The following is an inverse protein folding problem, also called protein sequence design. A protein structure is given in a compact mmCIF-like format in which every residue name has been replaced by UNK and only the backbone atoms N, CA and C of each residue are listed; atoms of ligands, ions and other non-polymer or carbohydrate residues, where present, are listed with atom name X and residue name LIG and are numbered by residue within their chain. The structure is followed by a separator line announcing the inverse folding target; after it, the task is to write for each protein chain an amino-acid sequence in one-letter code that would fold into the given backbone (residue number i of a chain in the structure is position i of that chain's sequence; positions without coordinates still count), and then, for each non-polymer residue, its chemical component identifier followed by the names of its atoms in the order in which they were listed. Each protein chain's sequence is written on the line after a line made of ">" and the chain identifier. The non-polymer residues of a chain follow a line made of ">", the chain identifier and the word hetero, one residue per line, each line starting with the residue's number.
data_IF_428525387962
#
_entry.id   IF_428525387962
#
_cell.length_a   1.000
_cell.length_b   1.000
_cell.length_c   1.000
_cell.angle_alpha   90.00
_cell.angle_beta   90.00
_cell.angle_gamma   90.00
#
_symmetry.space_group_name_H-M   'P 1'
#
loop_
_entity.id
_entity.type
_entity.pdbx_description
1 polymer ?
#
# COMPACT_ATOMS: atom_id res chain seq x y z
N UNK A 1 -19.54 -13.07 -43.55
CA UNK A 1 -18.14 -11.95 -42.83
C UNK A 1 -18.85 -11.73 -41.27
N UNK A 2 -20.03 -10.43 -41.57
CA UNK A 2 -21.06 -10.06 -40.69
C UNK A 2 -21.26 -10.93 -39.24
N UNK A 3 -21.60 -11.94 -39.47
CA UNK A 3 -22.18 -13.07 -38.01
C UNK A 3 -21.11 -13.12 -37.37
N UNK A 4 -19.72 -13.43 -38.21
CA UNK A 4 -18.12 -13.42 -37.32
C UNK A 4 -17.87 -12.36 -36.58
N UNK A 5 -18.03 -11.24 -37.60
CA UNK A 5 -17.60 -10.12 -36.55
C UNK A 5 -18.01 -9.32 -35.35
N UNK A 6 -19.61 -9.53 -35.38
CA UNK A 6 -20.85 -9.87 -34.20
C UNK A 6 -20.41 -10.69 -33.00
N UNK A 7 -19.83 -11.95 -33.57
CA UNK A 7 -18.88 -12.77 -32.46
C UNK A 7 -17.83 -11.94 -31.94
N UNK A 8 -17.14 -11.61 -32.37
CA UNK A 8 -15.99 -11.21 -31.95
C UNK A 8 -16.10 -9.92 -31.25
N UNK A 9 -16.86 -9.13 -31.75
CA UNK A 9 -17.46 -7.70 -30.81
C UNK A 9 -18.21 -8.37 -29.77
N UNK A 10 -19.25 -9.14 -29.49
CA UNK A 10 -19.25 -10.05 -28.52
C UNK A 10 -18.31 -10.22 -27.30
N UNK A 11 -17.86 -11.16 -27.59
CA UNK A 11 -16.31 -11.62 -26.64
C UNK A 11 -15.51 -10.20 -26.18
N UNK A 12 -15.30 -8.74 -27.06
CA UNK A 12 -14.66 -7.91 -26.85
C UNK A 12 -15.38 -7.16 -25.51
N UNK A 13 -16.83 -7.07 -26.00
CA UNK A 13 -17.84 -6.17 -24.67
C UNK A 13 -17.55 -7.80 -23.52
N UNK A 14 -17.80 -8.56 -23.71
CA UNK A 14 -17.66 -9.18 -22.13
C UNK A 14 -15.99 -9.24 -21.46
N UNK A 15 -14.87 -9.19 -22.43
CA UNK A 15 -13.53 -9.04 -21.99
C UNK A 15 -13.29 -7.76 -21.33
N UNK A 16 -13.99 -6.41 -21.60
CA UNK A 16 -13.83 -5.68 -21.51
C UNK A 16 -14.56 -4.91 -20.08
N UNK A 17 -16.02 -6.02 -19.79
CA UNK A 17 -17.07 -6.08 -18.30
C UNK A 17 -16.22 -6.28 -17.42
N UNK A 18 -15.28 -7.61 -17.77
CA UNK A 18 -14.37 -8.41 -17.29
C UNK A 18 -13.39 -7.46 -16.33
N UNK A 19 -12.43 -6.86 -17.28
CA UNK A 19 -11.55 -6.02 -16.84
C UNK A 19 -12.46 -4.47 -16.16
N UNK A 20 -13.84 -4.10 -16.10
CA UNK A 20 -14.15 -3.13 -15.34
C UNK A 20 -14.58 -3.52 -14.08
N UNK A 21 -15.06 -5.41 -13.86
CA UNK A 21 -15.05 -5.70 -12.44
C UNK A 21 -13.90 -5.66 -11.49
N UNK A 22 -12.42 -5.92 -12.85
CA UNK A 22 -11.07 -6.03 -11.64
C UNK A 22 -10.69 -4.99 -11.62
N UNK A 23 -10.61 -3.86 -12.24
CA UNK A 23 -10.15 -2.65 -12.00
C UNK A 23 -11.21 -2.30 -10.76
N UNK A 24 -12.52 -2.36 -10.86
CA UNK A 24 -13.23 -1.75 -9.64
C UNK A 24 -12.51 -2.76 -8.20
N UNK A 25 -12.07 -4.15 -8.86
CA UNK A 25 -12.06 -4.30 -7.37
C UNK A 25 -10.14 -4.44 -6.98
N UNK A 26 -9.60 -4.31 -7.80
CA UNK A 26 -8.14 -3.61 -7.62
C UNK A 26 -8.07 -2.23 -7.05
N UNK A 27 -9.56 -1.51 -7.79
CA UNK A 27 -9.10 -0.19 -6.97
C UNK A 27 -9.63 0.08 -5.16
N UNK A 28 -11.05 -0.64 -4.96
CA UNK A 28 -11.43 -1.16 -3.75
C UNK A 28 -10.19 -1.84 -3.17
N UNK A 29 -9.64 -3.11 -3.45
CA UNK A 29 -8.47 -3.53 -2.63
C UNK A 29 -7.59 -2.42 -2.29
N UNK A 30 -6.84 -1.30 -3.25
CA UNK A 30 -5.87 -0.09 -2.87
C UNK A 30 -6.87 0.68 -1.88
N UNK A 31 -8.10 0.82 -2.20
CA UNK A 31 -8.83 1.82 -1.23
C UNK A 31 -8.74 0.97 0.42
N UNK A 32 -9.21 0.10 0.86
CA UNK A 32 -8.98 -1.02 1.62
C UNK A 32 -7.54 -0.59 2.37
N UNK A 33 -6.50 -1.27 1.41
CA UNK A 33 -5.46 -1.09 2.23
C UNK A 33 -4.86 0.03 2.57
N UNK A 34 -5.12 1.32 1.61
CA UNK A 34 -4.69 2.66 1.83
C UNK A 34 -5.21 3.34 3.32
N UNK A 35 -6.44 2.69 3.68
CA UNK A 35 -7.18 3.19 4.26
C UNK A 35 -7.61 2.33 5.83
N UNK A 36 -6.89 1.13 5.80
CA UNK A 36 -6.77 0.67 7.12
C UNK A 36 -8.20 -0.34 7.59
N UNK A 37 -8.96 -0.37 6.30
CA UNK A 37 -10.35 -0.71 6.39
C UNK A 37 -10.20 -2.70 6.82
N UNK A 38 -9.19 -3.38 6.61
CA UNK A 38 -9.62 -4.42 6.48
C UNK A 38 -9.50 -5.45 7.45
N UNK A 39 -10.92 -6.37 7.06
CA UNK A 39 -11.13 -7.58 8.02
C UNK A 39 -11.47 -8.61 7.43
N UNK A 40 -10.88 -9.40 6.30
CA UNK A 40 -10.75 -10.03 5.70
C UNK A 40 -9.61 -10.07 4.49
N UNK A 41 -9.27 -11.88 4.49
CA UNK A 41 -8.06 -12.38 3.92
C UNK A 41 -8.47 -12.11 1.93
N UNK A 42 -7.98 -11.25 1.51
CA UNK A 42 -8.13 -10.85 -0.10
C UNK A 42 -8.44 -12.30 -0.81
N UNK A 43 -8.83 -13.30 -1.29
CA UNK A 43 -8.97 -14.68 -2.18
C UNK A 43 -7.77 -14.53 -3.55
N UNK A 44 -6.65 -13.40 -3.33
CA UNK A 44 -5.81 -13.17 -3.95
C UNK A 44 -4.55 -13.13 -3.70
N UNK A 45 -4.13 -13.13 -2.31
CA UNK A 45 -2.89 -14.24 -1.47
C UNK A 45 -2.96 -15.16 -1.44
N UNK A 46 -2.20 -16.13 -2.37
CA UNK A 46 -2.07 -17.40 -2.63
C UNK A 46 -1.07 -17.77 -1.49
N UNK A 47 0.42 -17.45 -1.69
CA UNK A 47 1.76 -17.37 -1.53
C UNK A 47 2.45 -15.99 -1.17
N UNK A 48 3.53 -16.27 -1.13
CA UNK A 48 4.94 -15.24 -1.23
C UNK A 48 4.89 -15.04 -2.96
N UNK A 49 4.58 -15.49 -4.05
CA UNK A 49 5.09 -15.36 -5.22
C UNK A 49 3.37 -14.81 -5.67
N UNK A 50 2.18 -15.43 -5.69
CA UNK A 50 0.86 -14.51 -5.98
C UNK A 50 0.98 -14.38 -4.91
N UNK A 51 0.64 -13.00 -4.38
CA UNK A 51 0.08 -11.67 -3.54
C UNK A 51 -0.23 -10.17 -4.37
N UNK A 52 -1.67 -10.13 -3.63
CA UNK A 52 -1.71 -9.16 -4.15
C UNK A 52 -1.36 -7.47 -3.24
N UNK A 53 -1.25 -7.94 -2.27
CA UNK A 53 -1.23 -7.07 -1.28
C UNK A 53 0.56 -6.41 -1.23
N UNK A 54 1.43 -6.61 -1.87
CA UNK A 54 2.75 -6.53 -1.53
C UNK A 54 2.83 -5.43 -3.47
N UNK A 55 2.62 -6.22 -4.40
CA UNK A 55 1.99 -5.51 -5.26
C UNK A 55 1.15 -4.16 -5.37
N UNK A 56 0.23 -4.09 -4.26
CA UNK A 56 -0.93 -2.59 -4.32
C UNK A 56 0.02 -1.98 -3.36
N UNK A 57 0.58 -2.52 -2.39
CA UNK A 57 1.74 -1.49 -1.73
C UNK A 57 3.09 -1.41 -2.42
N UNK A 58 3.48 -1.56 -3.38
CA UNK A 58 4.72 -0.41 -4.29
C UNK A 58 3.91 0.20 -4.34
N UNK A 59 5.08 1.35 -5.35
CA UNK A 59 5.08 2.77 -5.39
C UNK A 59 4.41 2.50 -7.30
N UNK A 60 4.87 1.35 -7.88
CA UNK A 60 4.17 1.31 -9.11
C UNK A 60 2.83 0.79 -8.90
N UNK A 61 2.27 1.00 -7.80
CA UNK A 61 0.60 0.78 -7.61
C UNK A 61 -0.15 2.22 -8.04
N UNK A 62 0.52 3.32 -8.52
CA UNK A 62 0.26 4.64 -8.56
C UNK A 62 0.69 5.17 -9.38
N UNK A 63 0.73 6.74 -10.20
CA UNK A 63 0.78 7.61 -11.17
C UNK A 63 0.59 8.75 -10.73
N UNK A 64 1.20 9.39 -10.61
CA UNK A 64 1.27 10.96 -9.82
C UNK A 64 0.28 10.74 -8.57
N UNK A 65 1.15 9.80 -7.54
CA UNK A 65 0.04 9.67 -6.73
C UNK A 65 -1.70 9.32 -6.42
N UNK A 66 -2.10 9.09 -7.94
CA UNK A 66 -3.26 8.27 -8.21
C UNK A 66 -3.28 6.87 -8.81
N UNK A 67 -4.25 5.47 -8.27
CA UNK A 67 -4.07 4.46 -8.46
C UNK A 67 -3.95 3.84 -9.58
N UNK A 68 -3.49 3.16 -10.30
CA UNK A 68 -3.45 2.86 -11.61
C UNK A 68 -4.82 1.90 -11.91
N UNK A 69 -5.54 1.08 -10.87
CA UNK A 69 -6.42 0.72 -10.83
C UNK A 69 -7.95 1.95 -11.47
N UNK A 70 -7.69 3.02 -10.45
CA UNK A 70 -8.92 3.86 -11.38
C UNK A 70 -8.73 4.47 -12.68
N UNK A 71 -7.45 4.45 -13.30
CA UNK A 71 -7.09 4.97 -15.05
C UNK A 71 -7.30 3.59 -15.46
N UNK A 72 -7.59 2.21 -14.80
CA UNK A 72 -7.70 1.30 -15.44
C UNK A 72 -9.67 1.10 -15.63
N UNK A 73 -10.25 1.53 -14.67
CA UNK A 73 -11.88 1.46 -14.58
C UNK A 73 -12.38 2.78 -15.54
N UNK A 74 -11.56 3.89 -15.54
CA UNK A 74 -12.12 4.62 -16.44
C UNK A 74 -12.04 4.08 -17.92
N UNK A 75 -10.89 3.74 -18.31
CA UNK A 75 -10.37 3.51 -19.75
C UNK A 75 -11.13 1.84 -20.15
N UNK A 76 -11.17 1.37 -19.23
CA UNK A 76 -11.89 0.14 -19.78
C UNK A 76 -13.97 0.12 -20.24
N UNK A 77 -14.21 1.10 -18.80
CA UNK A 77 -15.54 1.55 -19.12
C UNK A 77 -16.05 2.61 -20.32
N UNK A 78 -15.18 3.16 -20.30
CA UNK A 78 -15.07 3.50 -22.02
C UNK A 78 -15.12 2.68 -23.25
N UNK A 79 -14.12 1.87 -23.12
CA UNK A 79 -14.15 1.18 -24.34
C UNK A 79 -15.05 0.17 -24.25
N UNK A 80 -15.87 -0.62 -23.59
CA UNK A 80 -16.49 -0.98 -23.21
C UNK A 80 -18.01 -0.31 -23.95
N UNK A 81 -18.10 1.00 -23.70
CA UNK A 81 -19.08 1.63 -23.98
C UNK A 81 -19.01 1.85 -25.77
N UNK A 82 -18.00 1.70 -26.23
CA UNK A 82 -17.41 1.63 -27.81
C UNK A 82 -17.83 0.61 -28.37
N UNK A 83 -17.59 -0.62 -27.67
CA UNK A 83 -17.69 -1.69 -27.84
C UNK A 83 -19.23 -2.20 -27.99
N UNK A 84 -20.15 -1.76 -26.92
CA UNK A 84 -21.35 -1.79 -26.81
C UNK A 84 -21.79 -1.01 -28.32
N UNK A 85 -21.83 -0.05 -28.58
CA UNK A 85 -22.29 1.07 -29.46
C UNK A 85 -21.79 0.10 -31.01
N UNK A 86 -20.42 -0.20 -30.93
CA UNK A 86 -20.01 -1.01 -32.16
C UNK A 86 -20.82 -2.25 -32.83
N UNK A 87 -20.97 -3.03 -31.50
CA UNK A 87 -21.94 -3.91 -31.77
C UNK A 87 -23.43 -4.32 -31.84
N UNK A 88 -23.88 -2.72 -31.37
CA UNK A 88 -25.58 -2.09 -31.65
C UNK A 88 -25.30 -1.86 -32.71
N UNK A 89 -24.65 -1.00 -33.80
CA UNK A 89 -24.25 -0.56 -34.97
C UNK A 89 -23.65 -1.11 -36.15
N UNK A 90 -23.64 -2.30 -35.64
CA UNK A 90 -22.77 -3.61 -36.85
C UNK A 90 -22.60 -3.37 -38.03
N UNK A 91 -22.36 -2.77 -39.06
CA UNK A 91 -22.26 -2.84 -40.07
C UNK A 91 -22.61 -1.57 -40.50
N UNK A 92 -22.24 -0.04 -39.80
CA UNK A 92 -22.67 1.22 -40.09
C UNK A 92 -21.00 1.54 -40.40
N UNK A 93 -20.84 2.24 -40.79
CA UNK A 93 -19.50 2.97 -41.10
C UNK A 93 -18.78 3.80 -39.88
N UNK A 94 -19.98 4.09 -38.72
CA UNK A 94 -19.51 4.34 -37.70
C UNK A 94 -19.05 3.49 -36.52
N UNK A 95 -19.49 2.33 -37.33
CA UNK A 95 -19.10 1.05 -36.21
C UNK A 95 -17.63 0.75 -36.74
N UNK A 96 -17.56 1.08 -38.07
CA UNK A 96 -15.94 0.79 -38.63
C UNK A 96 -14.82 1.63 -37.90
N UNK A 97 -15.33 3.38 -37.66
CA UNK A 97 -14.22 4.11 -37.17
C UNK A 97 -14.04 3.68 -35.47
N UNK A 98 -15.27 3.33 -34.80
CA UNK A 98 -15.10 2.33 -33.67
C UNK A 98 -14.49 1.39 -33.79
N UNK A 99 -14.60 0.52 -34.51
CA UNK A 99 -13.30 -0.45 -34.45
C UNK A 99 -12.26 -0.26 -34.40
N UNK A 100 -11.93 0.74 -35.06
CA UNK A 100 -10.06 1.14 -35.04
C UNK A 100 -9.68 1.80 -33.62
N UNK A 101 -10.25 2.24 -33.14
CA UNK A 101 -10.44 3.09 -32.02
C UNK A 101 -9.94 2.07 -31.07
N UNK A 102 -11.38 1.07 -30.79
CA UNK A 102 -11.38 -0.26 -29.92
C UNK A 102 -9.85 -1.21 -30.31
N UNK A 103 -8.83 -1.41 -31.83
CA UNK A 103 -8.01 -1.70 -31.99
C UNK A 103 -6.63 -0.82 -31.08
N UNK A 104 -6.73 0.37 -31.31
CA UNK A 104 -5.65 1.11 -30.70
C UNK A 104 -5.90 1.41 -29.39
N UNK A 105 -7.20 1.01 -29.06
CA UNK A 105 -7.41 1.11 -27.70
C UNK A 105 -6.84 -0.12 -27.32
N UNK A 106 -6.93 -1.30 -27.51
CA UNK A 106 -6.37 -2.67 -27.24
C UNK A 106 -4.66 -2.88 -27.55
N UNK A 107 -4.06 -1.99 -28.28
CA UNK A 107 -2.94 -2.30 -28.45
C UNK A 107 -1.72 -1.71 -26.96
N UNK A 108 -2.80 -0.27 -27.01
CA UNK A 108 -2.30 0.23 -25.67
C UNK A 108 -2.28 -0.73 -24.34
N UNK A 109 -3.47 -0.76 -23.94
CA UNK A 109 -3.69 -1.84 -22.89
C UNK A 109 -2.49 -3.28 -23.00
N UNK A 110 -2.12 -3.49 -24.64
CA UNK A 110 -1.12 -4.24 -23.97
C UNK A 110 0.29 -4.36 -24.12
N UNK A 111 0.57 -3.02 -24.60
CA UNK A 111 1.67 -2.60 -24.06
C UNK A 111 2.03 -2.19 -22.76
N UNK A 112 0.95 -1.37 -21.95
CA UNK A 112 0.61 -1.20 -20.41
C UNK A 112 0.91 -2.50 -20.00
N UNK A 113 0.34 -3.67 -20.48
CA UNK A 113 0.35 -4.98 -19.65
C UNK A 113 1.41 -5.48 -19.20
N UNK A 114 2.18 -5.54 -20.62
CA UNK A 114 3.46 -6.35 -21.02
C UNK A 114 4.50 -5.11 -19.70
N UNK A 115 4.48 -4.20 -19.80
CA UNK A 115 4.99 -3.17 -19.16
C UNK A 115 4.80 -3.42 -17.24
N UNK A 116 3.55 -3.74 -16.91
CA UNK A 116 3.44 -4.23 -15.62
C UNK A 116 3.60 -5.44 -15.50
N UNK A 117 3.62 -6.18 -15.94
CA UNK A 117 4.20 -7.69 -15.97
C UNK A 117 5.62 -7.63 -15.59
N UNK A 118 6.91 -6.91 -16.66
CA UNK A 118 8.05 -6.86 -16.50
C UNK A 118 8.25 -6.10 -15.29
N UNK A 119 7.65 -5.22 -14.61
CA UNK A 119 7.78 -4.39 -12.99
C UNK A 119 7.49 -5.77 -12.00
N UNK A 120 6.42 -6.17 -12.27
CA UNK A 120 5.74 -7.18 -11.17
C UNK A 120 6.97 -8.44 -11.22
N UNK A 121 7.86 -9.01 -12.26
CA UNK A 121 8.55 -10.08 -12.64
C UNK A 121 10.01 -9.46 -11.64
N UNK A 122 10.48 -8.49 -12.57
CA UNK A 122 12.12 -7.78 -12.18
C UNK A 122 12.19 -7.44 -11.37
N UNK A 123 11.36 -6.25 -11.00
CA UNK A 123 11.48 -5.41 -9.83
C UNK A 123 10.94 -5.55 -8.79
N UNK A 124 9.54 -5.82 -8.64
CA UNK A 124 8.77 -6.59 -7.15
C UNK A 124 8.93 -7.98 -6.50
N UNK A 125 9.18 -8.61 -8.06
CA UNK A 125 9.43 -10.10 -7.51
C UNK A 125 8.27 -10.80 -7.38
N UNK A 126 6.59 -10.48 -7.08
CA UNK A 126 5.68 -10.91 -7.45
C UNK A 126 4.58 -11.00 -8.42
N UNK A 127 3.98 -11.58 -8.37
CA UNK A 127 2.40 -11.50 -8.98
C UNK A 127 1.50 -11.78 -8.39
N UNK A 128 0.58 -10.81 -9.33
CA UNK A 128 -1.00 -10.45 -8.37
C UNK A 128 -1.80 -11.34 -9.39
N UNK A 129 -2.49 -11.96 -9.03
CA UNK A 129 -3.58 -12.83 -9.87
C UNK A 129 -4.76 -11.67 -10.47
N UNK A 130 -4.88 -10.34 -10.11
CA UNK A 130 -6.15 -9.84 -10.42
C UNK A 130 -5.34 -9.12 -12.02
N UNK A 131 -4.27 -8.32 -11.45
CA UNK A 131 -3.62 -8.43 -12.39
C UNK A 131 -3.45 -9.08 -13.91
N UNK A 132 -3.24 -10.08 -12.99
CA UNK A 132 -2.95 -11.32 -14.48
C UNK A 132 -4.31 -11.57 -14.95
N UNK A 133 -5.83 -11.53 -14.23
CA UNK A 133 -6.53 -11.65 -14.88
C UNK A 133 -7.13 -10.59 -15.59
N UNK A 134 -6.57 -9.19 -15.75
CA UNK A 134 -6.31 -8.38 -16.21
C UNK A 134 -5.54 -8.35 -17.34
N UNK A 135 -4.48 -8.79 -17.59
CA UNK A 135 -3.95 -9.39 -18.45
C UNK A 135 -4.19 -10.22 -19.89
N UNK A 136 -5.01 -11.16 -19.41
CA UNK A 136 -5.67 -12.61 -19.84
C UNK A 136 -6.64 -11.41 -20.45
N UNK A 137 -7.55 -10.97 -19.88
CA UNK A 137 -8.34 -9.71 -20.91
C UNK A 137 -8.10 -9.28 -21.80
N UNK A 138 -6.78 -8.21 -21.47
CA UNK A 138 -6.49 -7.62 -22.77
C UNK A 138 -5.89 -8.38 -24.17
N UNK A 139 -5.16 -9.40 -23.80
CA UNK A 139 -4.79 -10.38 -24.87
C UNK A 139 -5.92 -10.96 -25.74
N UNK A 140 -7.27 -11.20 -25.28
CA UNK A 140 -8.54 -11.23 -25.87
C UNK A 140 -8.85 -10.38 -26.14
N UNK A 141 -9.07 -9.23 -25.49
CA UNK A 141 -9.19 -7.96 -26.36
C UNK A 141 -8.57 -7.60 -27.79
N UNK A 142 -7.29 -7.73 -27.07
CA UNK A 142 -6.19 -7.50 -28.41
C UNK A 142 -6.42 -8.62 -29.53
N UNK A 143 -6.80 -9.60 -29.41
CA UNK A 143 -7.03 -10.78 -30.79
C UNK A 143 -8.17 -10.75 -31.11
N UNK A 144 -9.69 -10.28 -30.48
CA UNK A 144 -10.87 -10.02 -30.68
C UNK A 144 -10.29 -8.79 -31.82
N UNK A 145 -10.05 -7.49 -31.07
CA UNK A 145 -10.14 -6.00 -31.74
C UNK A 145 -9.12 -6.44 -33.45
N UNK A 146 -8.14 -7.34 -32.98
CA UNK A 146 -7.80 -7.49 -34.80
C UNK A 146 -8.38 -8.21 -35.83
N UNK A 147 -9.16 -9.15 -34.98
CA UNK A 147 -10.31 -9.66 -35.97
C UNK A 147 -11.09 -9.65 -36.58
N UNK A 148 -11.90 -8.03 -36.12
CA UNK A 148 -13.34 -7.40 -36.20
C UNK A 148 -12.28 -6.05 -37.28
N UNK A 149 -11.12 -6.13 -37.45
CA UNK A 149 -10.48 -5.08 -38.66
C UNK A 149 -10.86 -5.47 -40.12
N UNK A 150 -11.21 -4.71 -41.44
CA UNK A 150 -11.07 -5.20 -42.69
C UNK A 150 -9.71 -4.46 -43.10
N UNK A 151 -9.38 -5.87 -43.72
CA UNK A 151 -8.07 -5.37 -44.98
C UNK A 151 -6.34 -5.54 -44.15
N UNK A 152 -6.88 -6.40 -43.14
CA UNK A 152 -5.40 -6.20 -42.46
C UNK A 152 -4.78 -5.46 -41.44
N UNK A 153 -3.78 -5.87 -40.49
CA UNK A 153 -3.38 -4.75 -39.28
C UNK A 153 -2.73 -3.75 -39.27
N UNK A 154 -1.82 -4.03 -40.53
CA UNK A 154 -0.74 -2.84 -41.26
C UNK A 154 -1.81 -1.77 -41.79
N UNK A 155 -2.71 -2.06 -42.53
CA UNK A 155 -3.54 -1.15 -43.44
C UNK A 155 -4.47 -0.50 -42.04
N UNK A 156 -4.85 -1.32 -41.26
CA UNK A 156 -6.02 -0.45 -40.02
C UNK A 156 -4.87 0.60 -39.13
N UNK A 157 -3.89 0.02 -38.91
CA UNK A 157 -3.27 0.71 -38.12
C UNK A 157 -2.58 2.38 -39.23
N UNK A 158 -2.45 2.16 -39.77
CA UNK A 158 -1.85 3.24 -41.26
C UNK A 158 -3.06 4.04 -41.41
N UNK A 159 -4.50 3.83 -41.45
CA UNK A 159 -5.56 4.42 -41.46
C UNK A 159 -5.65 5.06 -40.13
N UNK A 160 -5.90 4.63 -39.23
CA UNK A 160 -5.84 4.87 -37.56
C UNK A 160 -4.76 6.46 -37.59
N UNK A 161 -3.69 5.62 -37.72
CA UNK A 161 -2.57 6.90 -36.91
C UNK A 161 -2.37 8.08 -38.12
N UNK A 162 -2.83 8.16 -39.35
CA UNK A 162 -3.38 9.31 -40.52
C UNK A 162 -4.78 9.92 -39.77
N UNK A 163 -5.96 9.19 -39.12
CA UNK A 163 -6.64 9.83 -39.00
C UNK A 163 -6.49 10.26 -37.34
N UNK A 164 -5.06 9.97 -36.91
CA UNK A 164 -4.96 10.61 -35.39
C UNK A 164 -3.99 11.52 -35.12
N UNK A 165 -3.35 11.15 -36.29
CA UNK A 165 -2.14 12.53 -36.08
C UNK A 165 -1.85 13.19 -37.41
N UNK A 166 -3.38 13.81 -37.97
CA UNK A 166 -3.53 14.78 -38.71
C UNK A 166 -3.16 15.03 -40.07
N UNK A 167 -2.62 14.12 -41.05
CA UNK A 167 -2.38 13.61 -42.39
C UNK A 167 -3.73 13.75 -43.14
N UNK A 168 -4.73 14.29 -42.77
CA UNK A 168 -5.85 14.14 -43.76
C UNK A 168 -5.49 14.48 -45.77
N UNK A 169 -6.04 13.11 -45.98
CA UNK A 169 -5.64 13.40 -46.93
C UNK A 169 -6.58 14.40 -47.84
N UNK A 170 -6.48 14.94 -48.80
CA UNK A 170 -7.10 16.43 -49.41
C UNK A 170 -8.46 15.84 -49.17
N UNK A 171 -8.54 14.63 -50.53
CA UNK A 171 -10.08 14.29 -50.61
C UNK A 171 -11.28 14.27 -49.11
N UNK A 172 -10.32 14.05 -47.85
CA UNK A 172 -11.56 13.55 -46.49
C UNK A 172 -11.44 14.71 -46.10
N UNK A 173 -10.71 15.90 -46.04
CA UNK A 173 -10.56 17.16 -45.79
C UNK A 173 -12.26 17.88 -46.72
N UNK A 174 -12.11 17.16 -48.00
CA UNK A 174 -13.32 17.92 -48.63
C UNK A 174 -14.93 17.25 -48.65
N UNK A 175 -14.41 16.36 -48.09
CA UNK A 175 -15.77 15.43 -47.24
C UNK A 175 -16.03 16.26 -46.32
N UNK A 176 -15.28 16.12 -45.07
CA UNK A 176 -15.71 17.53 -44.09
C UNK A 176 -16.20 18.71 -44.04
N UNK A 177 -16.04 19.44 -45.06
CA UNK A 177 -16.19 20.74 -45.90
C UNK A 177 -17.55 20.73 -46.63
N UNK A 178 -18.47 19.61 -46.60
CA UNK A 178 -19.88 19.10 -46.87
C UNK A 178 -20.51 19.83 -45.72
N UNK A 179 -21.43 20.78 -45.22
CA UNK A 179 -22.31 20.62 -44.25
C UNK A 179 -23.04 19.47 -44.11
N UNK A 180 -22.39 18.50 -43.28
CA UNK A 180 -23.26 17.41 -42.78
C UNK A 180 -22.48 16.54 -42.09
N UNK A 181 -21.19 16.42 -42.37
CA UNK A 181 -20.67 15.03 -41.31
C UNK A 181 -20.17 15.55 -39.84
N UNK A 182 -19.90 17.38 -39.34
CA UNK A 182 -19.93 17.45 -38.24
C UNK A 182 -21.39 17.76 -37.63
N UNK A 183 -22.08 17.66 -38.13
CA UNK A 183 -23.34 17.87 -37.80
C UNK A 183 -24.16 16.35 -37.44
N UNK A 184 -23.94 15.02 -38.31
CA UNK A 184 -24.37 13.59 -37.81
C UNK A 184 -23.13 12.99 -36.82
N UNK A 185 -22.03 13.52 -36.93
CA UNK A 185 -20.97 12.96 -35.98
C UNK A 185 -20.42 13.47 -34.64
N UNK A 186 -21.78 14.59 -34.50
CA UNK A 186 -21.37 15.62 -32.75
C UNK A 186 -21.42 14.61 -31.93
N UNK A 187 -22.11 13.89 -31.80
CA UNK A 187 -22.08 12.77 -31.10
C UNK A 187 -20.71 11.67 -30.38
N UNK A 188 -19.99 11.26 -31.54
CA UNK A 188 -18.72 11.02 -31.68
C UNK A 188 -17.31 11.73 -30.66
N UNK A 189 -17.74 12.88 -31.12
CA UNK A 189 -16.71 14.00 -30.54
C UNK A 189 -17.00 14.06 -28.98
N UNK A 190 -18.39 14.59 -28.59
CA UNK A 190 -18.48 14.56 -27.44
C UNK A 190 -18.55 13.34 -26.73
N UNK A 191 -18.47 11.96 -27.08
CA UNK A 191 -18.07 11.01 -26.28
C UNK A 191 -16.52 10.70 -26.16
N UNK A 192 -15.67 11.38 -26.90
CA UNK A 192 -14.15 11.71 -27.14
C UNK A 192 -13.68 12.51 -26.08
N UNK A 193 -14.50 13.45 -25.83
CA UNK A 193 -14.36 14.65 -24.85
C UNK A 193 -14.59 14.69 -23.56
N UNK A 194 -15.73 13.45 -23.38
CA UNK A 194 -16.17 13.59 -21.67
C UNK A 194 -15.56 12.03 -21.71
N UNK A 195 -15.05 11.05 -22.15
CA UNK A 195 -14.01 10.43 -22.27
C UNK A 195 -12.81 10.94 -21.68
N UNK A 196 -11.73 12.19 -22.42
CA UNK A 196 -10.92 13.00 -21.64
C UNK A 196 -10.91 13.42 -20.83
N UNK A 197 -11.96 14.37 -20.31
CA UNK A 197 -12.82 15.03 -19.13
C UNK A 197 -12.79 14.38 -17.93
N UNK A 198 -13.35 12.53 -18.12
CA UNK A 198 -13.83 11.66 -16.91
C UNK A 198 -12.14 11.01 -16.38
N UNK A 199 -11.20 10.71 -18.12
CA UNK A 199 -9.77 10.30 -17.63
C UNK A 199 -8.97 11.48 -16.88
N UNK A 200 -9.29 12.67 -16.53
CA UNK A 200 -8.64 13.71 -15.61
C UNK A 200 -8.87 13.86 -14.44
N UNK A 201 -10.53 14.08 -14.82
CA UNK A 201 -11.23 14.71 -13.41
C UNK A 201 -11.75 13.24 -12.35
N UNK A 202 -11.82 11.77 -12.84
CA UNK A 202 -12.01 11.22 -11.81
C UNK A 202 -11.06 10.60 -10.74
N UNK A 203 -9.76 10.83 -11.99
CA UNK A 203 -8.26 10.76 -11.09
C UNK A 203 -7.78 11.52 -9.75
N UNK A 204 -8.77 12.85 -10.65
CA UNK A 204 -8.40 14.07 -9.72
C UNK A 204 -9.77 14.20 -8.60
N UNK A 205 -10.41 13.61 -8.57
CA UNK A 205 -11.88 13.92 -7.71
C UNK A 205 -11.05 12.45 -6.54
N UNK A 206 -10.32 11.41 -7.15
CA UNK A 206 -9.63 10.47 -6.25
C UNK A 206 -8.64 11.02 -5.42
N UNK A 207 -8.08 12.08 -5.95
CA UNK A 207 -6.65 12.45 -5.53
C UNK A 207 -7.36 13.30 -3.97
N UNK A 208 -8.59 13.99 -4.48
CA UNK A 208 -9.29 15.13 -3.82
C UNK A 208 -9.86 14.11 -2.12
N UNK A 209 -10.42 12.71 -2.93
CA UNK A 209 -11.17 12.05 -1.44
C UNK A 209 -9.66 11.37 -0.33
N UNK A 210 -8.60 10.74 -1.44
CA UNK A 210 -7.70 10.48 -0.52
C UNK A 210 -6.96 11.18 0.11
N UNK A 211 -6.81 12.98 -0.74
CA UNK A 211 -6.42 13.54 0.04
C UNK A 211 -6.63 14.73 1.50
N UNK A 212 -8.22 14.32 1.24
CA UNK A 212 -9.00 14.79 2.60
C UNK A 212 -9.38 13.30 3.98
N UNK A 213 -8.63 12.44 3.11
CA UNK A 213 -8.48 11.30 3.89
C UNK A 213 -7.07 11.37 4.62
N UNK A 214 -6.25 11.31 4.27
CA UNK A 214 -4.88 10.99 4.28
C UNK A 214 -4.34 11.30 5.95
N UNK A 215 -4.53 12.23 6.51
CA UNK A 215 -3.93 12.35 7.76
C UNK A 215 -4.43 11.43 8.88
N UNK A 216 -5.68 10.95 8.38
CA UNK A 216 -6.38 9.86 9.50
C UNK A 216 -6.35 8.02 9.61
N UNK A 217 -6.62 7.99 7.87
CA UNK A 217 -6.82 6.35 8.07
C UNK A 217 -8.39 6.29 7.95
N UNK A 218 -8.82 6.83 9.26
CA UNK A 218 -10.22 7.03 9.90
C UNK A 218 -10.45 8.05 9.31
N UNK A 219 -12.28 8.37 9.43
CA UNK A 219 -12.89 9.98 9.11
C UNK A 219 -12.54 10.78 10.50
N UNK A 220 -12.91 11.59 10.37
CA UNK A 220 -12.79 13.09 11.12
C UNK A 220 -13.54 12.45 12.58
N UNK A 221 -14.30 11.95 12.50
CA UNK A 221 -15.97 11.41 13.91
C UNK A 221 -15.15 10.25 14.05
N UNK A 222 -14.97 9.36 13.80
CA UNK A 222 -14.25 8.23 14.40
C UNK A 222 -12.63 8.74 15.02
N UNK A 223 -11.94 9.45 14.83
CA UNK A 223 -10.15 9.64 14.98
C UNK A 223 -11.44 10.68 16.18
N UNK A 224 -12.10 11.33 16.53
CA UNK A 224 -12.76 12.29 17.78
C UNK A 224 -13.41 11.25 18.73
N UNK A 225 -13.97 9.77 18.20
CA UNK A 225 -14.21 9.01 18.71
C UNK A 225 -13.53 8.34 19.49
N UNK A 226 -12.36 7.89 19.14
CA UNK A 226 -11.51 7.23 19.73
C UNK A 226 -10.17 8.35 20.59
N UNK A 227 -10.31 9.75 20.51
CA UNK A 227 -9.31 10.64 21.39
C UNK A 227 -10.25 10.50 22.35
N UNK A 228 -11.68 10.68 22.13
CA UNK A 228 -12.13 10.88 23.54
C UNK A 228 -12.60 9.68 24.39
N UNK A 229 -12.16 8.85 23.92
CA UNK A 229 -12.01 7.01 24.38
C UNK A 229 -10.76 7.38 25.26
N UNK A 230 -9.98 7.83 24.51
CA UNK A 230 -8.45 7.31 25.07
C UNK A 230 -8.19 8.55 26.16
N UNK A 231 -9.13 9.72 26.28
CA UNK A 231 -9.12 10.77 27.20
C UNK A 231 -9.72 10.33 28.22
N UNK A 232 -10.86 9.33 28.24
CA UNK A 232 -11.54 8.41 29.73
C UNK A 232 -10.67 7.30 30.15
N UNK A 233 -9.56 7.13 29.55
CA UNK A 233 -8.90 5.99 29.60
C UNK A 233 -7.99 6.62 31.46
N UNK A 234 -7.79 5.10 31.85
CA UNK A 234 -7.15 5.70 33.28
C UNK A 234 -6.03 5.44 33.03
N UNK A 235 -5.60 6.48 33.28
CA UNK A 235 -3.61 6.91 33.15
C UNK A 235 -3.06 5.70 34.09
N UNK A 236 -2.19 4.93 33.79
CA UNK A 236 -1.36 4.14 34.67
C UNK A 236 0.13 4.66 34.53
N UNK A 237 0.67 4.47 35.83
CA UNK A 237 2.54 5.09 35.86
C UNK A 237 3.47 4.45 35.49
N UNK A 238 4.07 4.44 34.73
CA UNK A 238 5.30 3.69 34.27
C UNK A 238 6.67 4.38 35.32
N UNK A 239 7.34 3.15 34.90
CA UNK A 239 8.91 3.35 36.05
C UNK A 239 10.13 3.50 34.57
N UNK A 240 10.78 4.30 34.65
CA UNK A 240 11.76 4.71 33.87
C UNK A 240 13.47 4.67 34.81
N UNK A 241 13.68 3.61 34.13
CA UNK A 241 15.62 3.36 35.09
C UNK A 241 16.23 4.33 33.74
N UNK A 242 17.22 5.12 33.89
CA UNK A 242 18.26 5.45 32.97
C UNK A 242 19.35 5.68 32.74
N UNK A 243 19.88 4.65 33.98
CA UNK A 243 20.84 4.25 33.94
C UNK A 243 21.20 2.47 34.30
N UNK A 244 22.69 2.28 33.51
CA UNK A 244 22.76 0.70 34.01
C UNK A 244 22.26 0.03 33.34
N UNK A 245 22.42 -1.71 33.34
CA UNK A 245 22.16 -2.63 32.69
C UNK A 245 20.62 -2.76 32.57
N UNK A 246 19.95 -2.14 33.18
CA UNK A 246 18.25 -2.23 33.13
C UNK A 246 17.82 -0.72 33.00
N UNK A 247 18.70 -0.64 31.86
CA UNK A 247 17.82 1.03 31.79
C UNK A 247 16.62 1.12 30.60
N UNK A 248 15.76 1.74 31.17
CA UNK A 248 14.82 1.87 29.27
C UNK A 248 15.36 3.03 28.52
N UNK A 249 15.41 2.22 26.89
CA UNK A 249 15.87 3.26 26.22
C UNK A 249 14.77 4.65 25.75
N UNK A 250 15.37 5.48 25.65
CA UNK A 250 14.12 6.39 24.89
C UNK A 250 14.65 7.32 23.85
N UNK A 251 13.77 7.57 23.29
CA UNK A 251 14.67 8.72 21.55
C UNK A 251 13.79 10.40 22.67
N UNK A 252 14.12 11.34 21.71
CA UNK A 252 13.55 12.60 22.07
C UNK A 252 13.90 12.88 23.24
N UNK A 253 12.97 14.28 23.86
CA UNK A 253 13.54 15.02 24.80
C UNK A 253 13.28 14.46 26.23
N UNK A 254 13.96 13.88 26.80
CA UNK A 254 13.56 13.14 28.34
C UNK A 254 13.12 13.86 29.06
N UNK A 255 12.83 15.22 29.27
CA UNK A 255 11.97 15.78 30.13
C UNK A 255 10.63 16.51 29.14
N UNK A 256 10.45 15.80 27.65
CA UNK A 256 9.19 15.78 27.27
C UNK A 256 7.80 15.65 27.99
N UNK A 257 6.91 16.96 28.19
CA UNK A 257 5.67 16.03 29.02
C UNK A 257 4.68 15.55 28.54
N UNK A 258 4.87 15.10 27.05
CA UNK A 258 4.26 13.86 26.37
C UNK A 258 5.29 12.80 26.38
N UNK A 259 5.04 11.77 26.92
CA UNK A 259 6.01 10.08 27.00
C UNK A 259 4.97 9.18 26.32
N UNK A 260 5.47 8.55 25.46
CA UNK A 260 4.71 7.45 24.59
C UNK A 260 5.76 6.22 25.12
N UNK A 261 4.68 5.21 25.29
CA UNK A 261 5.48 4.53 25.98
C UNK A 261 5.17 2.96 24.79
N UNK A 262 5.93 2.24 24.16
CA UNK A 262 5.57 1.23 22.91
C UNK A 262 5.92 -0.07 23.48
N UNK A 263 4.95 -0.94 23.96
CA UNK A 263 5.58 -2.73 23.83
C UNK A 263 5.49 -3.52 22.77
N UNK A 264 6.71 -3.84 22.43
CA UNK A 264 6.78 -3.94 21.04
C UNK A 264 7.49 -5.38 20.86
N UNK A 265 7.74 -5.66 19.50
CA UNK A 265 8.50 -7.47 19.48
C UNK A 265 8.89 -7.24 18.23
N UNK A 266 10.40 -7.67 18.00
CA UNK A 266 11.19 -7.86 16.69
C UNK A 266 10.69 -8.31 15.57
N UNK A 267 10.29 -9.86 15.93
CA UNK A 267 9.20 -10.70 14.53
C UNK A 267 7.71 -10.49 14.95
N UNK A 268 7.44 -9.04 15.10
CA UNK A 268 5.68 -8.95 15.15
C UNK A 268 5.37 -8.10 13.77
N UNK A 269 5.02 -8.71 12.84
CA UNK A 269 4.75 -8.00 11.48
C UNK A 269 4.03 -6.21 12.18
N UNK A 270 3.24 -6.12 12.90
CA UNK A 270 2.21 -5.41 12.82
C UNK A 270 3.48 -3.98 13.76
N UNK A 271 4.26 -4.76 14.57
CA UNK A 271 5.16 -4.11 14.95
C UNK A 271 6.31 -3.33 14.37
N UNK A 272 6.90 -3.78 13.27
CA UNK A 272 7.27 -3.43 12.11
C UNK A 272 7.00 -1.96 11.74
N UNK A 273 5.53 -2.24 11.78
CA UNK A 273 4.75 -1.10 10.37
C UNK A 273 4.32 -0.18 11.25
N UNK A 274 4.53 -0.25 12.66
CA UNK A 274 4.30 0.81 13.60
C UNK A 274 5.63 1.70 13.77
N UNK A 275 6.75 0.77 14.08
CA UNK A 275 8.39 1.77 13.57
C UNK A 275 8.17 2.52 12.68
N UNK A 276 7.97 2.78 11.47
CA UNK A 276 7.88 3.40 10.49
C UNK A 276 6.87 4.78 10.80
N UNK A 277 5.79 4.84 11.46
CA UNK A 277 4.38 4.70 11.36
C UNK A 277 4.96 5.92 12.89
N UNK A 278 5.56 5.47 14.02
CA UNK A 278 6.28 5.98 15.03
C UNK A 278 7.69 7.14 14.81
N UNK A 279 8.04 6.74 13.72
CA UNK A 279 9.59 7.42 13.52
C UNK A 279 9.20 8.62 12.64
N UNK A 280 8.06 8.87 11.75
CA UNK A 280 7.50 9.96 11.31
C UNK A 280 6.42 10.71 12.37
N UNK A 281 5.57 9.87 13.25
CA UNK A 281 5.26 10.89 14.20
C UNK A 281 6.49 11.72 15.21
N UNK A 282 7.72 10.91 15.62
CA UNK A 282 8.45 11.41 16.49
C UNK A 282 9.21 12.52 15.74
N UNK A 283 9.44 12.90 14.21
CA UNK A 283 9.98 13.93 13.54
C UNK A 283 8.85 14.73 13.42
N UNK A 284 7.69 14.74 13.42
CA UNK A 284 6.62 16.22 13.57
C UNK A 284 6.83 16.55 14.54
N UNK A 285 6.87 15.67 15.81
CA UNK A 285 6.70 16.33 17.45
C UNK A 285 7.94 16.91 17.42
N UNK A 286 8.83 16.26 17.50
CA UNK A 286 9.91 16.60 17.71
C UNK A 286 10.61 16.61 19.67
N UNK A 287 11.54 17.60 20.26
CA UNK A 287 11.17 17.82 21.33
C UNK A 287 10.05 17.60 22.35
N UNK A 288 9.11 17.79 21.79
CA UNK A 288 7.64 17.71 22.51
C UNK A 288 7.13 16.27 22.97
N UNK A 289 8.31 14.99 22.47
CA UNK A 289 7.44 13.70 22.89
C UNK A 289 8.79 13.40 23.31
N UNK A 290 8.44 12.39 24.19
CA UNK A 290 9.76 11.11 24.74
C UNK A 290 9.15 10.28 24.10
N UNK A 291 9.88 9.11 23.42
CA UNK A 291 9.27 7.77 23.29
C UNK A 291 10.44 6.59 24.19
N UNK A 292 9.87 5.54 24.64
CA UNK A 292 10.36 5.01 25.05
C UNK A 292 9.65 3.35 24.80
N UNK A 293 10.76 2.45 24.58
CA UNK A 293 10.67 1.33 23.82
C UNK A 293 10.74 0.07 25.17
N UNK A 294 9.81 -0.50 25.08
CA UNK A 294 9.75 -1.76 26.19
C UNK A 294 9.78 -2.69 25.75
N UNK A 295 10.40 -3.95 25.71
CA UNK A 295 10.52 -5.33 25.23
C UNK A 295 9.45 -6.45 25.63
N UNK A 296 8.66 -6.82 24.58
CA UNK A 296 7.23 -7.78 24.84
C UNK A 296 7.22 -8.77 23.55
N UNK A 297 8.78 -9.52 24.17
CA UNK A 297 8.95 -10.62 22.75
C UNK A 297 7.78 -11.59 23.15
N UNK A 298 6.79 -11.95 21.72
CA UNK A 298 5.45 -13.25 21.46
C UNK A 298 6.64 -14.38 21.81
N UNK A 299 7.28 -14.66 22.50
CA UNK A 299 7.98 -15.86 22.42
C UNK A 299 7.56 -16.42 23.79
N UNK A 300 6.96 -18.03 23.58
CA UNK A 300 6.82 -18.25 25.30
C UNK A 300 8.03 -19.04 26.28
N UNK A 301 9.16 -18.77 25.25
CA UNK A 301 10.78 -19.04 26.10
C UNK A 301 11.13 -18.25 27.00
N UNK A 302 11.01 -16.83 27.19
CA UNK A 302 11.02 -15.46 27.99
C UNK A 302 9.24 -14.70 28.91
N UNK A 303 8.42 -14.95 27.42
CA UNK A 303 7.01 -14.21 27.70
C UNK A 303 5.70 -15.54 28.24
N UNK A 304 6.13 -15.50 29.73
CA UNK A 304 5.04 -16.77 29.94
C UNK A 304 3.23 -16.27 29.79
N UNK A 305 2.76 -15.30 28.90
CA UNK A 305 1.51 -15.02 28.52
C UNK A 305 1.50 -15.57 26.90
N UNK A 306 2.60 -15.91 26.27
CA UNK A 306 2.67 -16.43 25.38
C UNK A 306 2.37 -18.27 25.30
N UNK A 307 1.44 -18.48 24.64
CA UNK A 307 0.74 -20.06 24.82
C UNK A 307 1.38 -20.82 23.80
N UNK A 308 1.57 -19.96 22.61
CA UNK A 308 1.84 -21.12 21.19
C UNK A 308 3.26 -21.89 21.68
N UNK A 309 3.57 -23.22 20.88
CA UNK A 309 4.50 -23.83 21.19
C UNK A 309 5.69 -23.44 19.95
N UNK A 310 5.28 -22.46 18.46
CA UNK A 310 5.98 -22.21 17.86
C UNK A 310 7.46 -21.93 18.02
N UNK A 311 8.43 -21.95 17.78
CA UNK A 311 10.16 -21.50 18.04
C UNK A 311 9.79 -20.53 16.97
N UNK A 312 10.28 -19.20 17.89
CA UNK A 312 10.24 -18.02 17.74
C UNK A 312 12.07 -17.30 18.21
N UNK A 313 12.51 -16.64 17.74
CA UNK A 313 14.11 -15.90 18.08
C UNK A 313 13.42 -14.39 18.81
N UNK A 314 12.18 -14.03 18.97
CA UNK A 314 12.15 -12.49 19.78
C UNK A 314 12.51 -12.48 21.05
N UNK A 315 12.59 -13.18 21.96
CA UNK A 315 13.69 -13.17 22.65
C UNK A 315 15.04 -12.88 23.00
N UNK A 316 15.64 -13.40 21.96
CA UNK A 316 17.06 -13.42 21.38
C UNK A 316 17.09 -12.18 20.65
N UNK A 317 16.32 -11.66 19.39
CA UNK A 317 16.20 -10.27 19.02
C UNK A 317 16.20 -8.94 20.06
N UNK A 318 14.94 -9.48 20.92
CA UNK A 318 15.20 -8.53 22.46
C UNK A 318 16.57 -8.54 23.32
N UNK A 319 17.22 -9.36 23.59
CA UNK A 319 18.58 -9.36 24.06
C UNK A 319 19.57 -8.41 23.03
N UNK A 320 19.52 -8.87 21.67
CA UNK A 320 20.33 -8.45 21.10
C UNK A 320 20.36 -6.78 20.31
N UNK A 321 18.98 -6.35 20.28
CA UNK A 321 19.13 -5.25 20.52
C UNK A 321 20.05 -4.31 21.93
N UNK A 322 19.37 -4.84 23.17
CA UNK A 322 20.12 -4.32 24.60
C UNK A 322 21.23 -4.62 24.43
N UNK A 323 22.20 -5.37 23.76
CA UNK A 323 23.47 -5.96 23.73
C UNK A 323 24.27 -4.70 22.75
N UNK A 324 23.30 -4.70 21.51
CA UNK A 324 23.90 -3.18 20.73
C UNK A 324 24.04 -2.31 21.81
N UNK A 325 22.61 -1.96 22.74
CA UNK A 325 22.45 -0.46 23.26
C UNK A 325 23.36 -0.90 24.64
N UNK A 326 24.80 -1.33 24.97
CA UNK A 326 25.96 -0.94 25.37
C UNK A 326 26.40 -0.69 24.91
N UNK A 327 26.62 -0.81 23.54
CA UNK A 327 27.77 0.21 22.66
C UNK A 327 26.98 1.43 22.50
N UNK A 328 26.00 2.26 22.37
CA UNK A 328 25.45 3.34 22.14
C UNK A 328 24.80 3.14 21.21
N UNK A 329 24.22 1.73 20.50
CA UNK A 329 23.27 1.31 19.24
C UNK A 329 22.59 0.59 19.02
N UNK A 330 21.63 1.10 20.48
CA UNK A 330 20.40 0.12 20.91
C UNK A 330 19.33 0.49 19.53
N UNK A 331 19.33 1.96 19.50
CA UNK A 331 18.31 2.90 18.12
C UNK A 331 18.43 2.21 16.85
N UNK A 332 19.85 1.86 16.36
CA UNK A 332 20.23 1.42 15.21
C UNK A 332 20.08 0.06 14.92
N UNK A 333 19.67 -0.58 16.41
CA UNK A 333 19.51 -1.83 16.30
C UNK A 333 18.18 -1.70 16.03
N UNK A 334 17.56 -1.11 16.43
CA UNK A 334 15.62 -1.46 16.59
C UNK A 334 15.39 -1.23 14.98
N UNK A 335 16.79 -0.11 14.56
CA UNK A 335 15.84 0.43 13.17
C UNK A 335 15.97 -0.27 12.01
N UNK A 336 17.70 -1.27 12.23
CA UNK A 336 17.83 -2.66 11.52
C UNK A 336 16.77 -3.59 11.24
N UNK A 337 16.52 -4.12 12.89
CA UNK A 337 15.54 -4.83 13.28
C UNK A 337 14.29 -5.20 12.61
N UNK A 338 13.74 -4.08 12.91
CA UNK A 338 12.36 -3.91 12.61
C UNK A 338 12.31 -3.10 10.56
N UNK A 339 13.46 -3.38 10.52
CA UNK A 339 13.52 -2.77 8.62
C UNK A 339 12.62 -3.71 8.02
N UNK A 340 11.89 -2.84 6.87
CA UNK A 340 10.76 -3.95 6.17
C UNK A 340 11.96 -5.18 5.25
N UNK A 341 13.02 -4.66 5.21
CA UNK A 341 13.98 -5.78 4.66
C UNK A 341 14.39 -7.16 5.38
N UNK A 342 13.92 -6.87 6.90
CA UNK A 342 14.02 -7.98 7.90
C UNK A 342 12.65 -8.63 8.23
N UNK A 343 11.56 -8.66 7.89
CA UNK A 343 10.05 -8.91 7.89
C UNK A 343 10.30 -10.84 8.32
N UNK A 344 11.21 -11.52 7.87
CA UNK A 344 11.74 -12.83 7.75
C UNK A 344 12.42 -13.64 8.05
N UNK A 345 13.39 -12.96 9.26
CA UNK A 345 14.46 -13.61 9.20
C UNK A 345 14.65 -15.01 9.78
N UNK A 346 14.68 -15.98 8.66
CA UNK A 346 14.33 -17.39 9.32
C UNK A 346 15.64 -18.07 10.16
N UNK A 347 16.76 -17.96 10.18
CA UNK A 347 17.71 -17.92 10.64
C UNK A 347 18.47 -16.45 11.75
N UNK A 348 18.86 -16.69 12.90
CA UNK A 348 19.38 -16.06 13.65
C UNK A 348 20.88 -16.73 14.14
N UNK A 349 21.71 -16.98 13.36
CA UNK A 349 22.78 -17.50 13.01
C UNK A 349 24.31 -16.62 13.14
N UNK A 350 25.76 -17.35 13.22
CA UNK A 350 26.74 -16.15 13.13
C UNK A 350 26.89 -15.41 11.56
N UNK A 351 26.01 -15.30 10.58
CA UNK A 351 26.33 -15.04 9.57
C UNK A 351 25.43 -13.94 9.87
N UNK A 352 24.07 -14.14 10.15
CA UNK A 352 23.05 -13.18 10.66
C UNK A 352 23.85 -12.20 11.57
N UNK A 353 24.07 -12.74 12.35
CA UNK A 353 25.26 -11.59 13.31
C UNK A 353 26.39 -10.89 12.99
N UNK A 354 26.98 -11.42 12.07
CA UNK A 354 28.02 -10.78 11.35
C UNK A 354 27.77 -9.61 9.96
N UNK A 355 26.32 -9.86 9.90
CA UNK A 355 25.55 -9.17 8.88
C UNK A 355 24.90 -7.85 9.67
N UNK A 356 24.25 -8.60 10.87
CA UNK A 356 23.75 -7.09 11.87
C UNK A 356 24.99 -6.29 12.40
N UNK A 357 26.45 -6.75 12.61
CA UNK A 357 27.13 -6.17 13.23
C UNK A 357 27.90 -5.23 12.53
N UNK A 358 27.70 -5.49 11.05
CA UNK A 358 28.51 -4.99 9.89
C UNK A 358 27.86 -4.02 9.71
N UNK A 359 26.52 -3.56 9.62
CA UNK A 359 25.53 -2.86 8.68
C UNK A 359 25.48 -1.72 10.01
N UNK A 360 25.64 -1.98 11.31
CA UNK A 360 25.54 -0.88 11.99
C UNK A 360 26.79 -0.47 12.64
N UNK A 361 27.95 -0.86 12.92
CA UNK A 361 29.06 -0.59 13.16
C UNK A 361 29.24 -1.40 14.93
N UNK A 362 29.15 -2.27 14.87
CA UNK A 362 29.19 -2.90 16.01
C UNK A 362 30.38 -3.81 16.09
N UNK A 363 31.14 -4.11 17.42
CA UNK A 363 32.32 -4.79 18.14
C UNK A 363 31.09 -6.13 17.82
N UNK A 364 31.57 -7.15 17.08
CA UNK A 364 30.82 -8.48 16.88
C UNK A 364 31.22 -9.33 17.93
N UNK A 365 32.59 -9.30 18.84
CA UNK A 365 32.95 -10.05 19.81
C UNK A 365 32.40 -9.57 21.07
N UNK A 366 32.27 -8.52 21.68
CA UNK A 366 31.38 -8.18 22.11
C UNK A 366 29.96 -8.19 22.36
N UNK A 367 29.09 -8.20 21.10
CA UNK A 367 27.96 -8.53 21.01
C UNK A 367 27.60 -10.21 21.42
N UNK A 368 28.87 -11.00 20.76
CA UNK A 368 28.33 -12.54 21.31
C UNK A 368 28.80 -12.51 23.07
N UNK A 369 30.16 -12.10 23.38
CA UNK A 369 29.76 -11.94 25.07
C UNK A 369 28.75 -11.51 25.87
N UNK A 370 28.13 -11.02 25.30
CA UNK A 370 26.76 -9.75 25.73
C UNK A 370 25.54 -10.70 25.62
N UNK A 371 25.21 -11.35 24.45
CA UNK A 371 24.58 -12.62 24.28
C UNK A 371 24.70 -14.30 24.97
N UNK A 372 25.93 -14.45 25.31
CA UNK A 372 26.51 -15.23 25.90
C UNK A 372 25.91 -15.58 27.56
N UNK A 373 26.35 -14.36 28.19
CA UNK A 373 26.28 -14.44 29.24
C UNK A 373 25.11 -13.89 29.90
N UNK A 374 23.47 -13.88 28.97
CA UNK A 374 22.38 -13.59 29.18
C UNK A 374 21.96 -12.58 30.19
N UNK A 375 22.84 -11.43 30.16
CA UNK A 375 22.47 -10.54 31.20
C UNK A 375 21.44 -9.78 31.27
N UNK A 376 20.97 -9.15 29.71
CA UNK A 376 19.85 -8.32 29.60
C UNK A 376 18.89 -9.43 29.86
N UNK A 377 18.69 -10.71 30.14
CA UNK A 377 17.19 -11.25 29.95
C UNK A 377 16.49 -10.72 31.38
N UNK A 378 17.08 -10.45 32.22
CA UNK A 378 16.50 -9.71 33.93
C UNK A 378 15.36 -8.34 33.17
N UNK A 379 16.17 -7.46 32.57
CA UNK A 379 15.52 -6.57 32.29
C UNK A 379 14.53 -6.75 31.23
N UNK A 380 14.35 -7.80 29.91
CA UNK A 380 13.75 -7.93 29.16
C UNK A 380 12.46 -9.15 29.81
N UNK A 381 12.67 -9.50 30.98
CA UNK A 381 11.37 -10.40 31.49
C UNK A 381 10.56 -9.21 32.65
N UNK A 382 11.23 -8.34 33.25
CA UNK A 382 11.00 -6.80 33.85
C UNK A 382 9.86 -5.92 33.01
N UNK A 383 10.67 -6.21 31.84
CA UNK A 383 9.42 -5.54 30.68
C UNK A 383 8.17 -6.40 30.66
N UNK A 384 8.30 -7.34 30.42
CA UNK A 384 7.08 -8.48 30.04
C UNK A 384 6.12 -8.14 31.53
N UNK A 385 6.86 -8.20 32.61
CA UNK A 385 5.80 -8.39 33.68
C UNK A 385 5.28 -6.95 34.31
N UNK A 386 5.84 -5.83 34.11
CA UNK A 386 5.45 -4.74 33.70
C UNK A 386 4.11 -4.48 32.59
N UNK A 387 4.55 -5.17 31.48
CA UNK A 387 3.50 -5.05 30.12
C UNK A 387 2.00 -5.68 31.31
N UNK A 388 2.56 -7.43 30.82
CA UNK A 388 1.20 -8.10 32.29
C UNK A 388 0.68 -7.01 33.21
N UNK A 389 1.06 -6.31 34.26
CA UNK A 389 0.75 -5.93 34.75
C UNK A 389 -0.35 -4.40 34.92
N UNK A 390 0.04 -4.05 32.84
CA UNK A 390 -0.55 -3.29 32.75
C UNK A 390 -1.63 -3.52 31.59
N UNK A 391 -1.98 -4.48 31.30
CA UNK A 391 -2.86 -4.51 30.30
C UNK A 391 -2.24 -5.03 29.18
N UNK A 392 -1.11 -5.04 28.92
CA UNK A 392 -0.59 -5.73 27.47
C UNK A 392 -0.89 -7.12 27.44
N UNK A 393 -1.34 -7.10 26.41
CA UNK A 393 -2.12 -8.41 25.55
C UNK A 393 -1.41 -9.02 24.22
N UNK A 394 -0.67 -8.12 23.84
CA UNK A 394 -0.01 -8.18 22.86
C UNK A 394 0.54 -7.17 22.26
N UNK A 395 1.73 -7.47 20.88
CA UNK A 395 2.49 -6.09 20.98
C UNK A 395 1.86 -5.37 18.96
N UNK A 396 1.82 -4.57 18.78
CA UNK A 396 2.57 -3.39 19.37
C UNK A 396 1.13 -2.88 20.73
N UNK A 397 1.30 -2.59 21.59
CA UNK A 397 0.40 -2.07 22.60
C UNK A 397 1.24 -0.98 22.92
N UNK A 398 0.76 0.43 22.93
CA UNK A 398 0.70 1.95 23.00
C UNK A 398 0.24 2.41 23.88
N UNK A 399 1.31 3.40 24.87
CA UNK A 399 0.13 4.47 25.97
C UNK A 399 0.88 5.62 25.85
N UNK A 400 0.31 6.78 25.57
CA UNK A 400 0.38 8.31 25.84
C UNK A 400 0.09 8.75 27.47
N UNK A 401 1.40 9.14 27.73
CA UNK A 401 1.49 10.07 29.23
C UNK A 401 0.27 8.88 30.35
N UNK A 402 0.44 7.34 30.06
CA UNK A 402 -0.34 6.68 30.70
C UNK A 402 -1.00 5.75 30.13
N UNK A 403 -1.87 5.85 29.55
CA UNK A 403 -3.27 6.17 28.78
C UNK A 403 -2.96 5.20 27.76
N UNK A 404 -3.80 4.00 27.68
CA UNK A 404 -3.20 2.84 26.49
C UNK A 404 -4.36 3.81 25.38
N UNK A 405 -3.62 3.48 24.15
CA UNK A 405 -4.28 3.82 23.36
C UNK A 405 -5.25 3.03 22.52
N UNK A 406 -6.26 3.07 21.85
CA UNK A 406 -7.87 2.45 21.75
C UNK A 406 -7.84 1.30 20.44
N UNK A 407 -7.02 2.14 19.35
CA UNK A 407 -6.66 1.75 18.59
C UNK A 407 -5.14 2.25 17.27
N UNK A 408 -4.48 1.22 16.88
CA UNK A 408 -3.19 1.30 16.14
C UNK A 408 -3.49 1.85 14.86
N UNK A 409 -3.13 2.90 14.73
CA UNK A 409 -4.06 4.35 13.68
C UNK A 409 -2.98 5.64 13.43
N UNK A 410 -2.61 5.55 12.58
CA UNK A 410 -1.78 7.02 12.59
C UNK A 410 -2.29 8.07 12.92
N UNK A 411 -3.14 8.43 12.35
CA UNK A 411 -4.15 9.68 12.44
C UNK A 411 -4.62 9.66 13.93
N UNK A 412 -5.29 8.48 14.51
CA UNK A 412 -5.69 8.68 16.22
C UNK A 412 -4.54 9.14 17.06
N UNK A 413 -3.43 8.28 16.65
CA UNK A 413 -2.27 8.78 17.26
C UNK A 413 -1.75 10.11 17.25
N UNK A 414 -1.39 11.03 16.05
CA UNK A 414 -1.30 11.91 15.53
C UNK A 414 -2.19 13.25 16.52
N UNK A 415 -3.43 12.99 15.98
CA UNK A 415 -4.35 13.68 17.74
C UNK A 415 -3.79 13.26 18.49
N UNK A 416 -4.17 12.45 19.34
CA UNK A 416 -3.60 11.98 20.50
C UNK A 416 -2.85 13.00 21.22
N UNK A 417 -1.44 12.51 20.23
CA UNK A 417 -0.25 13.31 20.49
C UNK A 417 -0.70 14.94 20.68
N UNK A 418 -1.03 15.80 19.61
CA UNK A 418 -1.66 17.09 19.48
C UNK A 418 -1.92 17.50 20.81
N UNK A 419 -3.34 16.92 20.89
CA UNK A 419 -3.95 16.92 21.57
C UNK A 419 -3.46 17.11 23.38
N UNK A 420 -2.38 16.18 23.88
CA UNK A 420 -1.76 15.90 24.49
C UNK A 420 -0.92 17.30 24.95
N UNK A 421 0.05 17.71 23.81
CA UNK A 421 0.93 18.33 23.98
C UNK A 421 0.04 19.74 24.31
N UNK A 422 -0.80 20.39 23.31
CA UNK A 422 -2.15 21.10 23.84
C UNK A 422 -2.28 21.16 25.34
N UNK A 423 -2.78 20.24 25.87
CA UNK A 423 -3.03 19.45 27.52
C UNK A 423 -2.22 20.61 28.22
N UNK A 424 -1.15 20.38 27.85
CA UNK A 424 -0.20 20.41 28.82
C UNK A 424 0.70 21.77 28.62
N UNK A 425 0.46 21.95 27.28
CA UNK A 425 0.88 23.74 27.13
C UNK A 425 0.33 24.84 27.94
N UNK A 426 -1.47 24.25 28.37
CA UNK A 426 -2.30 25.07 28.70
C UNK A 426 -2.64 25.11 30.40
N UNK A 427 -1.31 23.78 31.03
CA UNK A 427 -1.45 24.31 32.44
C UNK A 427 -0.61 25.12 32.67
N UNK A 428 0.60 25.04 31.88
CA UNK A 428 1.93 26.08 32.42
C UNK A 428 1.01 27.56 31.98
#
# INVERSE_FOLDING_TARGET
>A
MEKKKKGYLFVICLALFIAVGLSALSLLHYVEFKFGLRYTPTFCNLNDRFNCDVVTQSDYSSILGIPIASYGLVFYSALFALAFISLAKNGSVEAGIINRALLLGAIFAGIFSVYLFLVSELIIGVLCPTCMGLYLCNAIFLYCAYKVQEGGLLKSLRVSLVEAFGVFPKEVFNSWRKKGFFYEHRWLLLICITIAVLVLLVPLLMTFITSTRTEYGLGRESVQKYVRQWNSESSVSFLFEQEGINRDYSKGNPFAAVTIVEFSDFECPTCHAMNFDLEELLSDFGDRVRFVFKNFPLDRFCNPLVRDDRKTNSCFLAQLARCAGEQGKFWDAVDYLMGSANLAQSSVDDLFLSTFCGAIDLEQVAIKECLDSGRHMGKVKSDIEEGIARGVGGTPTIYVNGKKIPVLDRGVMREILKTAVVELSAKE
#
